data_IF_534657058956
#
_entry.id   IF_534657058956
#
_cell.length_a   1.000
_cell.length_b   1.000
_cell.length_c   1.000
_cell.angle_alpha   90.00
_cell.angle_beta   90.00
_cell.angle_gamma   90.00
#
_symmetry.space_group_name_H-M   'P 1'
#
loop_
_entity.id
_entity.type
_entity.pdbx_description
1 polymer ?
#
# COMPACT_ATOMS: atom_id res chain seq x y z
N UNK A 1 -5.13 -13.85 15.66
CA UNK A 1 -4.38 -13.59 14.62
C UNK A 1 -5.21 -12.82 13.32
N UNK A 2 -6.53 -13.18 13.47
CA UNK A 2 -7.44 -12.57 12.25
C UNK A 2 -7.63 -11.48 12.27
N UNK A 3 -7.26 -10.58 13.40
CA UNK A 3 -6.94 -9.15 13.36
C UNK A 3 -6.00 -8.54 12.67
N UNK A 4 -4.93 -9.54 12.06
CA UNK A 4 -3.89 -8.59 11.36
C UNK A 4 -4.39 -8.61 9.99
N UNK A 5 -5.63 -9.31 9.63
CA UNK A 5 -6.42 -9.18 7.97
C UNK A 5 -6.96 -7.77 8.58
N UNK A 6 -8.01 -7.69 9.24
CA UNK A 6 -8.52 -6.60 9.77
C UNK A 6 -7.76 -4.93 9.59
N UNK A 7 -6.61 -5.37 10.29
CA UNK A 7 -5.69 -4.28 10.35
C UNK A 7 -4.82 -3.48 9.04
N UNK A 8 -4.37 -4.82 7.95
CA UNK A 8 -4.45 -4.71 6.70
C UNK A 8 -5.57 -4.23 5.76
N UNK A 9 -6.54 -4.64 6.22
CA UNK A 9 -7.77 -4.07 5.37
C UNK A 9 -8.33 -2.22 5.63
N UNK A 10 -7.88 -2.30 6.76
CA UNK A 10 -8.38 -0.85 7.34
C UNK A 10 -6.90 -0.03 6.73
N UNK A 11 -5.70 -0.31 7.08
CA UNK A 11 -4.56 0.75 6.34
C UNK A 11 -4.65 0.66 4.67
N UNK A 12 -4.78 -0.52 4.19
CA UNK A 12 -5.33 0.04 2.35
C UNK A 12 -6.38 0.89 2.33
N UNK A 13 -7.41 0.35 3.19
CA UNK A 13 -8.63 1.51 2.65
C UNK A 13 -8.02 3.34 2.86
N UNK A 14 -7.52 3.04 4.34
CA UNK A 14 -7.21 4.51 4.45
C UNK A 14 -6.23 4.93 3.49
N UNK A 15 -5.60 3.98 2.85
CA UNK A 15 -4.28 4.78 1.74
C UNK A 15 -4.96 4.75 -0.01
N UNK A 16 -6.02 4.31 -0.11
CA UNK A 16 -7.17 4.31 -1.19
C UNK A 16 -8.06 6.07 -1.01
N UNK A 17 -8.21 5.99 -0.03
CA UNK A 17 -9.12 7.32 0.78
C UNK A 17 -8.34 8.59 0.35
N UNK A 18 -7.08 7.92 1.14
CA UNK A 18 -5.45 9.41 0.79
C UNK A 18 -5.25 10.04 -0.59
N UNK A 19 -5.26 8.86 -1.17
CA UNK A 19 -4.73 9.01 -2.73
C UNK A 19 -5.97 9.58 -3.36
N UNK A 20 -7.15 9.68 -3.00
CA UNK A 20 -8.25 9.90 -4.09
C UNK A 20 -8.36 11.51 -3.01
N UNK A 21 -8.30 11.34 -2.05
CA UNK A 21 -8.39 12.93 -1.01
C UNK A 21 -7.28 13.92 -1.90
N UNK A 22 -5.88 13.44 -1.95
CA UNK A 22 -5.05 14.36 -2.45
C UNK A 22 -4.93 14.58 -4.03
N UNK A 23 -5.64 13.88 -4.72
CA UNK A 23 -6.00 14.18 -6.24
C UNK A 23 -7.21 15.18 -6.23
N UNK A 24 -7.98 14.76 -5.76
CA UNK A 24 -8.93 15.82 -5.73
C UNK A 24 -8.75 17.20 -4.81
N UNK A 25 -7.65 17.44 -4.03
CA UNK A 25 -7.32 18.66 -3.73
C UNK A 25 -6.67 19.01 -4.36
N UNK A 26 -5.72 18.50 -5.62
CA UNK A 26 -4.49 18.96 -6.00
C UNK A 26 -3.37 18.78 -5.21
N UNK A 27 -3.14 18.23 -3.98
CA UNK A 27 -2.55 17.89 -4.01
C UNK A 27 -1.99 16.73 -3.78
N UNK A 28 -0.11 16.67 -4.59
CA UNK A 28 0.72 15.61 -3.97
C UNK A 28 0.18 14.90 -2.77
N UNK A 29 0.15 13.19 -3.00
CA UNK A 29 0.38 12.40 -1.39
C UNK A 29 2.08 12.63 -1.33
N UNK A 30 1.89 13.86 0.25
CA UNK A 30 2.91 14.85 0.22
C UNK A 30 3.75 14.00 1.46
N UNK A 31 4.36 13.58 0.98
CA UNK A 31 6.18 13.62 1.91
C UNK A 31 6.72 15.01 1.71
N UNK A 32 6.84 15.50 2.78
CA UNK A 32 7.01 16.55 2.98
C UNK A 32 8.76 17.28 2.28
N UNK A 33 9.40 15.98 1.89
CA UNK A 33 11.09 16.53 1.46
C UNK A 33 10.95 16.23 -0.25
N UNK A 34 9.64 16.10 -0.49
CA UNK A 34 9.29 15.99 -2.42
C UNK A 34 9.28 17.58 -2.68
N UNK A 35 9.79 18.21 -3.65
CA UNK A 35 9.34 19.33 -4.37
C UNK A 35 8.03 19.33 -4.86
N UNK A 36 7.40 20.44 -4.91
CA UNK A 36 5.98 20.82 -5.28
C UNK A 36 6.28 20.46 -6.87
N UNK A 37 5.30 19.66 -7.64
CA UNK A 37 4.60 19.08 -8.76
C UNK A 37 4.74 20.27 -9.38
N UNK A 38 4.72 20.60 -10.70
CA UNK A 38 4.23 21.84 -11.85
C UNK A 38 3.19 21.76 -12.21
N UNK A 39 3.18 20.49 -12.67
CA UNK A 39 1.64 20.12 -12.86
C UNK A 39 0.93 18.75 -12.03
N UNK A 40 0.10 19.29 -11.23
CA UNK A 40 -0.67 18.10 -10.45
C UNK A 40 -1.17 17.21 -10.73
N UNK A 41 -1.88 17.53 -11.72
CA UNK A 41 -2.67 16.35 -12.43
C UNK A 41 -2.63 16.28 -13.61
N UNK A 42 -1.23 15.60 -13.98
CA UNK A 42 -1.15 15.34 -15.95
C UNK A 42 -1.82 14.07 -15.93
N UNK A 43 -2.15 14.21 -17.39
CA UNK A 43 -2.84 12.88 -17.17
C UNK A 43 -2.24 11.12 -17.05
N UNK A 44 -0.81 11.29 -17.62
CA UNK A 44 -0.61 10.36 -16.99
C UNK A 44 -0.46 9.70 -15.94
N UNK A 45 -0.22 10.93 -14.84
CA UNK A 45 -0.37 10.71 -13.70
C UNK A 45 -1.58 10.26 -12.81
N UNK A 46 -2.43 11.06 -13.24
CA UNK A 46 -3.96 10.55 -12.81
C UNK A 46 -4.34 9.45 -13.16
N UNK A 47 -3.94 8.46 -14.36
CA UNK A 47 -4.22 7.28 -14.97
C UNK A 47 -3.40 6.33 -13.46
N UNK A 48 -1.89 6.53 -13.96
CA UNK A 48 -1.16 5.32 -12.77
C UNK A 48 -1.93 5.87 -11.34
N UNK A 49 -2.35 6.91 -10.72
CA UNK A 49 -2.44 7.11 -9.25
C UNK A 49 -4.16 6.11 -9.14
N UNK A 50 -4.84 6.55 -10.16
CA UNK A 50 -6.21 5.77 -10.16
C UNK A 50 -5.92 4.40 -9.89
N UNK A 51 -4.97 3.72 -10.63
CA UNK A 51 -4.56 2.44 -11.33
C UNK A 51 -3.75 2.29 -9.95
N UNK A 52 -3.26 2.52 -8.75
CA UNK A 52 -2.85 2.47 -8.07
C UNK A 52 -3.65 2.70 -6.66
N UNK A 53 -4.78 3.90 -6.84
CA UNK A 53 -5.80 3.23 -5.67
C UNK A 53 -6.40 2.32 -5.75
N UNK A 54 -6.90 2.00 -6.94
CA UNK A 54 -8.13 0.78 -7.50
C UNK A 54 -7.00 -0.61 -6.93
N UNK A 55 -5.67 -0.60 -6.94
CA UNK A 55 -5.07 -1.49 -6.63
C UNK A 55 -5.54 -1.78 -4.86
N UNK A 56 -5.06 -0.34 -4.49
CA UNK A 56 -5.01 -0.43 -3.05
C UNK A 56 -6.65 -1.01 -2.18
N UNK A 57 -7.51 -0.60 -2.62
CA UNK A 57 -8.99 -0.63 -2.97
C UNK A 57 -8.97 -2.48 -2.69
N UNK A 58 -8.94 -3.01 -4.16
CA UNK A 58 -8.96 -4.41 -4.15
C UNK A 58 -8.44 -5.13 -3.07
N UNK A 59 -7.49 -4.76 -2.58
CA UNK A 59 -6.86 -5.93 -1.86
C UNK A 59 -7.32 -5.27 -0.26
N UNK A 60 -7.97 -4.34 -0.33
CA UNK A 60 -8.50 -4.07 1.13
C UNK A 60 -9.90 -4.88 1.34
N UNK A 61 -10.24 -4.72 0.11
CA UNK A 61 -11.45 -5.56 -0.31
C UNK A 61 -11.40 -7.26 0.16
N UNK A 62 -10.04 -7.86 -0.08
CA UNK A 62 -9.51 -8.92 -0.58
C UNK A 62 -9.76 -9.49 1.33
N UNK A 63 -8.85 -8.51 1.73
CA UNK A 63 -8.48 -8.44 3.32
C UNK A 63 -9.64 -8.69 4.34
N UNK A 64 -10.87 -7.82 4.32
CA UNK A 64 -12.01 -8.02 4.93
C UNK A 64 -12.65 -9.32 4.34
N UNK A 65 -13.13 -9.65 2.81
CA UNK A 65 -13.27 -11.23 2.75
C UNK A 65 -12.56 -12.28 3.52
N UNK A 66 -11.32 -12.33 3.49
CA UNK A 66 -10.67 -12.90 4.44
C UNK A 66 -10.85 -13.62 5.62
N UNK A 67 -11.17 -12.07 6.76
CA UNK A 67 -11.82 -11.85 7.76
C UNK A 67 -12.70 -12.59 8.18
N UNK A 68 -13.64 -12.81 7.11
CA UNK A 68 -14.55 -13.65 7.46
C UNK A 68 -15.09 -14.49 6.44
N UNK A 69 -13.64 -15.35 5.76
CA UNK A 69 -13.62 -16.15 5.14
C UNK A 69 -12.34 -17.22 5.34
N UNK A 70 -12.08 -17.80 6.47
CA UNK A 70 -10.80 -18.22 6.49
C UNK A 70 -10.39 -19.03 6.02
N UNK A 71 -11.10 -19.88 5.48
CA UNK A 71 -10.84 -21.14 4.45
C UNK A 71 -10.19 -20.63 3.67
N UNK A 72 -9.95 -19.18 2.87
CA UNK A 72 -9.47 -19.20 1.72
C UNK A 72 -7.98 -18.19 2.11
N UNK A 73 -7.57 -18.10 3.36
CA UNK A 73 -6.75 -17.23 3.81
C UNK A 73 -5.50 -17.86 3.19
N UNK A 74 -5.28 -19.02 3.15
CA UNK A 74 -4.10 -19.94 3.16
C UNK A 74 -3.78 -19.29 1.42
N UNK A 75 -4.21 -19.36 0.74
CA UNK A 75 -3.98 -19.37 -0.58
C UNK A 75 -4.44 -17.56 -1.29
N UNK A 76 -5.07 -17.00 -0.59
CA UNK A 76 -5.19 -15.38 -1.22
C UNK A 76 -3.90 -14.87 -0.35
N UNK A 77 -4.22 -14.39 0.98
CA UNK A 77 -3.08 -14.25 2.12
C UNK A 77 -1.54 -13.58 1.31
N UNK A 78 -1.02 -14.90 0.86
CA UNK A 78 0.16 -15.19 0.01
C UNK A 78 0.29 -14.38 -1.24
N UNK A 79 -0.90 -13.48 -1.96
CA UNK A 79 -0.40 -12.99 -2.43
C UNK A 79 -0.51 -11.23 -1.95
N UNK A 80 -1.10 -10.95 -0.75
CA UNK A 80 -1.41 -10.00 -0.25
C UNK A 80 -0.38 -9.66 0.70
N UNK A 81 0.51 -10.57 0.59
CA UNK A 81 1.99 -10.49 1.40
C UNK A 81 2.97 -10.30 0.36
N UNK A 82 2.87 -11.07 -0.73
CA UNK A 82 3.77 -10.36 -2.13
C UNK A 82 3.06 -8.95 -2.04
N UNK A 83 2.28 -8.61 -2.59
CA UNK A 83 2.47 -6.94 -2.57
C UNK A 83 3.12 -6.23 -1.56
N UNK A 84 2.82 -6.68 -0.05
CA UNK A 84 3.01 -5.61 0.80
C UNK A 84 5.05 -5.47 0.58
N UNK A 85 5.61 -7.04 0.48
CA UNK A 85 6.89 -7.13 -0.11
C UNK A 85 7.53 -6.35 -1.36
N UNK A 86 6.46 -6.47 -2.33
CA UNK A 86 6.87 -5.53 -3.37
C UNK A 86 6.56 -3.84 -2.91
N UNK A 87 6.30 -3.34 -2.61
CA UNK A 87 5.97 -2.29 -2.35
C UNK A 87 7.21 -1.98 -1.30
N UNK A 88 7.27 -2.67 0.06
CA UNK A 88 8.95 -2.22 0.53
C UNK A 88 9.83 -2.16 -0.72
N UNK A 89 10.26 -2.72 -1.35
CA UNK A 89 11.22 -3.26 -2.56
C UNK A 89 11.23 -2.35 -3.51
N UNK A 90 9.89 -1.94 -4.12
CA UNK A 90 9.93 -0.67 -4.75
C UNK A 90 9.93 0.27 -4.21
N UNK A 91 10.01 0.44 -2.93
CA UNK A 91 10.48 1.84 -1.96
C UNK A 91 11.94 2.09 -1.85
N UNK A 92 12.67 1.01 -1.64
CA UNK A 92 13.65 0.73 -1.49
C UNK A 92 14.58 0.89 -2.60
N UNK A 93 14.16 0.31 -3.91
CA UNK A 93 14.59 0.85 -5.03
C UNK A 93 14.50 2.52 -5.40
N UNK A 94 13.35 2.92 -4.98
CA UNK A 94 13.41 4.26 -5.38
C UNK A 94 14.25 5.30 -4.35
N UNK A 95 14.39 4.98 -2.97
CA UNK A 95 15.13 5.20 -2.50
C UNK A 95 16.61 5.10 -3.17
N UNK A 96 17.10 3.86 -3.61
CA UNK A 96 18.21 3.83 -3.63
C UNK A 96 19.00 4.38 -4.98
N UNK A 97 18.46 3.95 -6.00
CA UNK A 97 18.74 4.38 -7.77
C UNK A 97 17.82 5.36 -7.82
N UNK A 98 16.73 5.91 -7.64
CA UNK A 98 16.12 7.22 -7.74
C UNK A 98 16.15 7.95 -7.31
N UNK A 99 17.01 7.85 -5.89
CA UNK A 99 17.15 9.24 -4.98
C UNK A 99 16.03 9.65 -4.38
N UNK A 100 14.78 9.13 -4.20
CA UNK A 100 14.23 9.55 -3.40
C UNK A 100 13.86 10.10 -2.38
N UNK A 101 13.46 10.75 -1.34
CA UNK A 101 13.30 10.90 -0.18
C UNK A 101 13.84 9.85 0.78
N UNK A 102 14.25 9.95 1.83
CA UNK A 102 14.44 9.27 3.07
C UNK A 102 12.90 8.98 3.65
N UNK A 103 11.65 9.70 3.40
CA UNK A 103 10.63 9.50 4.45
C UNK A 103 9.54 8.76 3.45
N UNK A 104 9.95 8.91 2.04
CA UNK A 104 8.87 7.79 1.18
C UNK A 104 9.54 6.49 1.83
N UNK A 105 10.56 5.96 1.65
CA UNK A 105 10.70 4.49 2.55
C UNK A 105 10.47 4.47 3.98
N UNK A 106 10.51 5.57 4.88
CA UNK A 106 10.41 5.14 6.20
C UNK A 106 8.55 5.28 6.53
N UNK A 107 8.10 6.23 5.84
CA UNK A 107 6.61 6.38 5.98
C UNK A 107 5.87 4.99 5.14
N UNK A 108 6.25 4.50 3.80
CA UNK A 108 5.53 3.98 2.76
C UNK A 108 5.81 2.94 3.20
N UNK A 109 7.25 2.10 2.98
CA UNK A 109 8.06 0.80 2.60
C UNK A 109 7.99 0.35 3.93
N UNK A 110 8.38 0.78 5.12
CA UNK A 110 8.59 0.02 6.30
C UNK A 110 7.10 -0.46 6.57
N UNK A 111 6.20 0.36 6.87
CA UNK A 111 4.65 0.20 7.29
C UNK A 111 4.54 -1.41 6.50
N UNK A 112 4.70 -1.27 5.24
CA UNK A 112 4.20 -1.97 4.24
C UNK A 112 5.08 -3.52 5.07
N UNK A 113 6.35 -3.70 4.82
CA UNK A 113 7.59 -4.46 5.05
C UNK A 113 6.88 -5.23 6.59
N UNK A 114 6.50 -4.53 7.47
CA UNK A 114 5.92 -4.59 9.13
C UNK A 114 4.45 -5.37 8.61
N UNK A 115 3.99 -5.16 7.59
CA UNK A 115 2.50 -5.66 7.41
C UNK A 115 2.90 -7.29 6.67
N UNK A 116 3.52 -7.07 5.87
CA UNK A 116 4.18 -8.80 5.02
C UNK A 116 5.09 -9.48 6.34
N UNK A 117 5.73 -9.06 7.00
CA UNK A 117 6.11 -10.03 8.13
C UNK A 117 4.89 -10.42 8.66
N UNK A 118 4.03 -9.61 9.28
CA UNK A 118 2.67 -10.06 9.98
C UNK A 118 1.91 -11.02 9.56
N UNK A 119 1.66 -10.37 8.03
CA UNK A 119 0.95 -12.01 7.24
C UNK A 119 1.82 -13.25 6.48
N UNK A 120 3.21 -13.27 6.84
CA UNK A 120 3.94 -14.04 6.41
C UNK A 120 3.92 -15.06 8.07
N UNK A 121 4.06 -14.50 9.36
CA UNK A 121 3.85 -15.01 10.68
C UNK A 121 2.46 -15.85 10.58
N UNK A 122 1.55 -14.73 9.87
CA UNK A 122 -0.06 -15.61 9.94
C UNK A 122 -0.06 -16.67 9.46
N UNK A 123 0.50 -16.58 7.94
CA UNK A 123 0.47 -17.90 7.40
C UNK A 123 1.23 -19.05 7.37
N UNK A 124 2.56 -18.97 8.45
CA UNK A 124 3.18 -19.76 9.04
C UNK A 124 2.14 -20.72 10.47
N UNK A 125 1.70 -20.25 10.71
CA UNK A 125 0.43 -20.69 11.96
C UNK A 125 -0.44 -20.80 11.77
N UNK A 126 -1.13 -21.38 10.62
CA UNK A 126 -2.52 -21.74 10.15
C UNK A 126 -2.44 -23.39 9.50
#
# INVERSE_FOLDING_TARGET
MKGILLIGAVMNLFGFVGMLVSMRLKMPFSFPSLPPAKEINPPDYVLHRLFSAGTVLTFSIMFFYLYYHPEFVKPFLFFGMALKYWVFLASLISYLIFKMPRDVLLCFGVPSLAMAVLFNYYLLNI
#
